data_IF_529263691805
#
_entry.id   IF_529263691805
#
_cell.length_a   1.000
_cell.length_b   1.000
_cell.length_c   1.000
_cell.angle_alpha   90.00
_cell.angle_beta   90.00
_cell.angle_gamma   90.00
#
_symmetry.space_group_name_H-M   'P 1'
#
loop_
_entity.id
_entity.type
_entity.pdbx_description
1 polymer ?
#
# COMPACT_ATOMS: atom_id res chain seq x y z
N UNK A 1 1.45 -53.77 -19.48
CA UNK A 1 1.23 -53.21 -18.57
C UNK A 1 1.47 -51.83 -18.23
N UNK A 2 0.91 -51.09 -18.11
CA UNK A 2 1.42 -49.67 -17.75
C UNK A 2 0.64 -49.49 -16.48
N UNK A 3 0.96 -49.45 -15.31
CA UNK A 3 0.33 -48.68 -14.40
C UNK A 3 0.39 -47.15 -14.02
N UNK A 4 -0.62 -46.33 -14.03
CA UNK A 4 -0.87 -45.05 -14.01
C UNK A 4 -0.85 -44.97 -12.52
N UNK A 5 -0.29 -44.31 -11.89
CA UNK A 5 0.08 -43.97 -10.59
C UNK A 5 -0.85 -42.80 -10.70
N UNK A 6 -2.04 -43.11 -9.51
CA UNK A 6 -2.86 -42.04 -9.00
C UNK A 6 -2.38 -40.94 -7.86
N UNK A 7 -2.61 -39.96 -8.70
CA UNK A 7 -1.91 -38.91 -8.09
C UNK A 7 -2.66 -38.78 -6.77
N UNK A 8 -3.32 -38.50 -5.88
CA UNK A 8 -4.22 -38.28 -4.50
C UNK A 8 -3.96 -36.74 -4.40
N UNK A 9 -4.82 -36.33 -4.88
CA UNK A 9 -4.73 -34.53 -4.58
C UNK A 9 -4.70 -34.30 -3.00
N UNK A 10 -3.23 -33.43 -2.48
CA UNK A 10 -3.40 -33.44 -1.68
C UNK A 10 -4.45 -32.72 -0.35
N UNK A 11 -4.72 -33.56 0.08
CA UNK A 11 -5.93 -32.83 1.08
C UNK A 11 -5.69 -31.38 1.54
N UNK A 12 -6.52 -30.39 1.25
CA UNK A 12 -6.82 -29.10 1.77
C UNK A 12 -6.20 -29.29 3.53
N UNK A 13 -4.92 -29.34 4.58
CA UNK A 13 -4.97 -29.17 5.77
C UNK A 13 -5.09 -27.63 5.97
N UNK A 14 -6.43 -26.82 6.63
CA UNK A 14 -6.53 -25.80 7.16
C UNK A 14 -5.63 -26.20 8.82
N UNK A 15 -4.73 -25.85 8.90
CA UNK A 15 -4.37 -25.05 9.64
C UNK A 15 -4.91 -24.31 10.67
N UNK A 16 -5.28 -25.54 12.24
CA UNK A 16 -6.24 -24.83 13.10
C UNK A 16 -5.11 -23.73 13.57
N UNK A 17 -5.27 -22.42 13.93
CA UNK A 17 -4.42 -21.79 14.89
C UNK A 17 -3.57 -22.38 16.17
N UNK A 18 -2.97 -21.94 16.28
CA UNK A 18 -2.36 -22.57 17.91
C UNK A 18 -3.09 -21.88 18.51
N UNK A 19 -3.75 -22.38 20.34
CA UNK A 19 -4.16 -21.66 21.40
C UNK A 19 -3.37 -20.70 21.14
N UNK A 20 -2.76 -19.89 21.18
CA UNK A 20 -1.64 -18.97 21.48
C UNK A 20 -2.04 -18.07 20.50
N UNK A 21 -2.00 -18.35 19.15
CA UNK A 21 -2.74 -17.57 18.41
C UNK A 21 -4.07 -16.97 17.92
N UNK A 22 -5.04 -17.72 18.83
CA UNK A 22 -6.40 -18.04 19.09
C UNK A 22 -6.50 -16.75 20.30
N UNK A 23 -5.92 -16.83 21.04
CA UNK A 23 -5.94 -15.85 22.44
C UNK A 23 -5.17 -14.47 22.01
N UNK A 24 -4.35 -14.31 20.49
CA UNK A 24 -4.09 -12.55 20.44
C UNK A 24 -4.85 -12.11 19.21
N UNK A 25 -5.54 -13.06 18.76
CA UNK A 25 -6.54 -12.94 17.52
C UNK A 25 -7.83 -12.39 18.42
N UNK A 26 -8.24 -12.92 19.76
CA UNK A 26 -9.84 -12.18 20.58
C UNK A 26 -9.34 -11.06 21.18
N UNK A 27 -7.89 -11.17 21.76
CA UNK A 27 -7.07 -9.64 22.27
C UNK A 27 -7.58 -8.50 21.22
N UNK A 28 -6.44 -8.55 19.51
CA UNK A 28 -7.16 -7.94 18.93
C UNK A 28 -8.86 -7.10 18.80
N UNK A 29 -9.31 -7.77 18.99
CA UNK A 29 -10.79 -7.91 18.42
C UNK A 29 -11.79 -7.34 20.13
N UNK A 30 -11.13 -7.30 21.08
CA UNK A 30 -11.72 -7.13 22.21
C UNK A 30 -10.91 -6.13 22.96
N UNK A 31 -10.10 -5.34 22.26
CA UNK A 31 -9.34 -4.20 22.72
C UNK A 31 -10.59 -3.33 23.01
N UNK A 32 -9.40 -2.53 24.18
CA UNK A 32 -10.86 -1.29 24.66
C UNK A 32 -10.73 0.22 23.75
N UNK A 33 -12.14 0.64 23.79
CA UNK A 33 -12.43 1.43 22.69
C UNK A 33 -11.63 2.25 22.31
N UNK A 34 -10.88 3.21 23.26
CA UNK A 34 -9.83 4.38 23.00
C UNK A 34 -8.84 3.27 22.67
N UNK A 35 -8.50 1.83 22.88
CA UNK A 35 -7.36 1.79 21.98
C UNK A 35 -7.91 1.37 20.42
N UNK A 36 -8.95 1.58 19.31
CA UNK A 36 -9.32 1.26 18.30
C UNK A 36 -10.34 -0.18 18.27
N UNK A 37 -10.28 -0.14 17.16
CA UNK A 37 -11.13 -1.12 16.85
C UNK A 37 -10.59 -1.86 15.78
N UNK A 38 -10.59 -3.58 15.69
CA UNK A 38 -10.34 -4.32 14.35
C UNK A 38 -11.73 -4.55 13.90
N UNK A 39 -11.31 -4.29 12.47
CA UNK A 39 -12.41 -4.23 11.21
C UNK A 39 -12.21 -6.12 10.84
N UNK A 40 -11.36 -6.38 10.12
CA UNK A 40 -10.86 -7.34 9.78
C UNK A 40 -9.33 -7.58 9.74
N UNK A 41 -9.08 -9.02 10.06
CA UNK A 41 -7.92 -9.63 10.34
C UNK A 41 -7.89 -11.08 9.58
N UNK A 42 -6.54 -10.89 8.61
CA UNK A 42 -6.25 -12.25 8.03
C UNK A 42 -4.76 -12.65 7.91
N UNK A 43 -4.89 -13.75 8.55
CA UNK A 43 -3.10 -14.44 8.28
C UNK A 43 -2.89 -15.43 7.28
N UNK A 44 -2.08 -15.26 6.66
CA UNK A 44 -1.93 -16.33 5.28
C UNK A 44 -0.20 -16.87 5.76
N UNK A 45 -0.19 -18.53 5.58
CA UNK A 45 1.20 -19.37 5.84
C UNK A 45 1.04 -20.20 4.71
N UNK A 46 2.57 -20.09 4.37
CA UNK A 46 2.60 -20.71 2.95
C UNK A 46 1.35 -20.31 1.78
N UNK A 47 0.69 -19.50 2.13
CA UNK A 47 -0.19 -18.81 0.45
C UNK A 47 -2.02 -19.67 1.30
N UNK A 48 -1.68 -20.78 2.48
CA UNK A 48 -3.14 -21.01 2.94
C UNK A 48 -3.33 -19.80 4.21
N UNK A 49 -5.21 -19.83 3.87
CA UNK A 49 -5.00 -18.57 5.26
C UNK A 49 -5.55 -19.39 5.94
N UNK A 50 -4.77 -19.53 7.58
CA UNK A 50 -4.83 -20.20 8.45
C UNK A 50 -5.70 -18.93 9.82
N UNK A 51 -5.66 -17.82 9.74
CA UNK A 51 -6.67 -17.13 10.37
C UNK A 51 -7.64 -16.16 9.53
N UNK A 52 -8.69 -16.27 9.96
CA UNK A 52 -9.68 -15.11 9.13
C UNK A 52 -10.65 -14.59 10.38
N UNK A 53 -11.06 -13.61 10.68
CA UNK A 53 -11.77 -12.74 11.64
C UNK A 53 -11.76 -11.83 10.99
N UNK A 54 -13.43 -11.11 11.00
CA UNK A 54 -14.44 -9.91 10.97
C UNK A 54 -14.73 -9.38 12.13
N UNK A 55 -15.07 -7.69 12.65
CA UNK A 55 -15.69 -7.19 13.67
C UNK A 55 -17.06 -6.37 13.08
N UNK A 56 -16.99 -5.63 13.75
CA UNK A 56 -17.84 -4.67 13.44
C UNK A 56 -17.73 -3.57 13.34
N UNK A 57 -17.62 -2.61 12.70
CA UNK A 57 -17.58 -1.24 12.10
C UNK A 57 -18.30 -0.03 13.62
N UNK A 58 -18.28 0.31 14.51
CA UNK A 58 -19.13 1.26 15.47
C UNK A 58 -19.98 2.07 14.36
N UNK A 59 -20.88 2.63 14.96
CA UNK A 59 -21.87 3.38 13.88
C UNK A 59 -21.08 4.52 14.60
N UNK A 60 -21.83 6.06 13.72
CA UNK A 60 -21.08 7.54 13.62
C UNK A 60 -22.31 8.10 13.43
N UNK A 61 -21.72 9.45 13.12
CA UNK A 61 -23.36 10.22 12.51
C UNK A 61 -23.48 10.36 11.01
N UNK A 62 -23.07 9.40 10.46
CA UNK A 62 -23.17 9.67 8.69
C UNK A 62 -23.96 8.45 8.91
N UNK A 63 -23.77 7.24 9.67
CA UNK A 63 -24.09 5.58 9.27
C UNK A 63 -24.20 4.82 10.63
N UNK A 64 -24.97 3.75 10.76
CA UNK A 64 -25.33 2.43 11.64
C UNK A 64 -23.92 2.14 11.75
N UNK A 65 -23.90 0.97 12.90
CA UNK A 65 -23.00 -0.32 13.26
C UNK A 65 -22.84 -0.86 11.90
N UNK A 66 -22.29 -1.39 11.33
CA UNK A 66 -22.28 -2.59 10.01
C UNK A 66 -20.91 -3.64 10.47
N UNK A 67 -21.71 -4.65 10.19
CA UNK A 67 -20.96 -5.50 10.34
C UNK A 67 -20.18 -5.90 9.11
N UNK A 68 -18.92 -6.44 9.64
CA UNK A 68 -18.27 -6.74 8.29
C UNK A 68 -17.99 -7.78 7.84
N UNK A 69 -17.85 -8.07 6.86
CA UNK A 69 -17.40 -9.52 6.48
C UNK A 69 -16.45 -9.88 5.42
N UNK A 70 -16.02 -11.37 4.71
CA UNK A 70 -15.27 -11.51 4.13
C UNK A 70 -15.55 -10.51 2.16
N UNK A 71 -16.32 -10.29 2.34
CA UNK A 71 -16.98 -9.99 0.70
C UNK A 71 -16.58 -8.12 1.53
N UNK A 72 -16.68 -7.46 2.48
CA UNK A 72 -16.60 -5.76 2.64
C UNK A 72 -15.38 -5.45 2.40
N UNK A 73 -15.18 -4.43 1.15
CA UNK A 73 -14.09 -3.73 1.16
C UNK A 73 -14.08 -2.47 2.01
N UNK A 74 -12.64 -2.73 2.06
CA UNK A 74 -12.19 -1.42 3.20
C UNK A 74 -11.50 -0.26 2.61
N UNK A 75 -10.84 0.64 2.83
CA UNK A 75 -9.80 1.35 2.51
C UNK A 75 -8.94 1.31 2.78
N UNK A 76 -7.43 1.59 1.78
CA UNK A 76 -6.52 1.34 1.98
C UNK A 76 -5.75 2.26 2.70
N UNK A 77 -5.98 3.23 2.80
CA UNK A 77 -5.35 4.53 2.53
C UNK A 77 -4.37 4.10 2.60
N UNK A 78 -3.26 5.05 3.29
CA UNK A 78 -1.67 4.69 2.56
C UNK A 78 -1.02 3.38 2.02
N UNK A 79 -1.71 2.80 2.45
CA UNK A 79 -1.09 1.11 2.08
C UNK A 79 -1.05 1.42 0.44
N UNK A 80 -2.14 1.85 -0.27
CA UNK A 80 -1.67 2.59 -1.64
C UNK A 80 -0.77 2.84 -2.13
N UNK A 81 0.00 3.38 -1.36
CA UNK A 81 1.27 3.52 -2.06
C UNK A 81 2.45 2.44 -2.07
N UNK A 82 2.16 1.49 -1.64
CA UNK A 82 2.98 0.42 -1.77
C UNK A 82 2.25 -0.20 -3.30
N UNK A 83 0.90 0.03 -3.54
CA UNK A 83 0.21 -0.24 -4.57
C UNK A 83 0.65 0.22 -5.64
N UNK A 84 1.00 1.76 -5.33
CA UNK A 84 1.46 2.27 -6.33
C UNK A 84 2.80 2.17 -7.01
N UNK A 85 3.82 1.54 -6.14
CA UNK A 85 4.89 0.90 -6.47
C UNK A 85 5.52 0.20 -7.02
N UNK A 86 4.05 -1.03 -6.96
CA UNK A 86 3.99 -2.30 -7.86
C UNK A 86 3.29 -1.54 -9.43
N UNK A 87 2.88 -0.86 -9.45
CA UNK A 87 2.31 -0.41 -10.58
C UNK A 87 3.49 0.42 -11.44
N UNK A 88 4.50 0.97 -11.00
CA UNK A 88 5.56 1.43 -11.56
C UNK A 88 6.63 0.34 -11.25
N UNK A 89 6.86 -0.85 -11.16
CA UNK A 89 7.50 -1.77 -10.88
C UNK A 89 6.87 -2.44 -12.60
N UNK A 90 5.38 -2.79 -12.75
CA UNK A 90 5.35 -2.53 -14.11
C UNK A 90 6.14 -1.80 -15.31
N UNK A 91 5.72 -0.76 -15.53
CA UNK A 91 6.29 -0.11 -16.47
C UNK A 91 7.60 -0.04 -16.44
N UNK A 92 8.29 -0.33 -15.38
CA UNK A 92 9.63 -0.81 -15.17
C UNK A 92 10.25 -1.98 -16.25
N UNK A 93 9.43 -2.99 -15.77
CA UNK A 93 9.38 -4.02 -16.22
C UNK A 93 9.08 -4.24 -17.84
N UNK A 94 8.53 -3.47 -18.24
CA UNK A 94 7.65 -3.15 -19.72
C UNK A 94 9.02 -2.46 -20.51
N UNK A 95 10.12 -1.64 -19.57
CA UNK A 95 10.62 -0.37 -20.36
C UNK A 95 10.60 0.48 -20.95
N UNK A 96 9.30 1.17 -20.12
CA UNK A 96 8.51 2.15 -20.60
C UNK A 96 8.50 3.40 -19.28
N UNK A 97 9.50 2.97 -18.09
CA UNK A 97 10.27 4.01 -17.41
C UNK A 97 11.09 3.69 -16.59
N UNK A 98 12.16 4.30 -16.85
CA UNK A 98 13.74 4.40 -15.60
C UNK A 98 13.41 5.25 -14.53
N UNK A 99 13.58 4.61 -13.81
CA UNK A 99 13.59 5.33 -11.82
C UNK A 99 14.13 5.62 -11.91
N UNK A 100 15.83 5.87 -12.32
CA UNK A 100 16.47 6.26 -11.86
C UNK A 100 16.85 7.28 -12.68
N UNK A 101 16.34 7.70 -13.98
CA UNK A 101 16.34 8.79 -14.69
C UNK A 101 15.38 10.08 -14.02
N UNK A 102 15.89 11.64 -14.26
CA UNK A 102 14.74 12.60 -13.78
C UNK A 102 13.13 12.58 -14.22
N UNK A 103 12.36 12.67 -13.16
CA UNK A 103 11.22 12.36 -13.13
C UNK A 103 10.34 13.26 -14.32
N UNK A 104 9.50 12.82 -15.24
CA UNK A 104 9.17 13.47 -16.99
C UNK A 104 8.22 14.30 -15.94
N UNK A 105 8.00 15.13 -15.62
CA UNK A 105 7.46 16.39 -14.93
C UNK A 105 7.99 17.61 -15.60
N UNK A 106 6.97 18.01 -16.77
CA UNK A 106 7.61 18.43 -17.68
C UNK A 106 7.58 20.21 -16.90
N UNK A 107 6.85 20.78 -15.68
CA UNK A 107 6.66 22.00 -15.40
C UNK A 107 8.29 22.22 -14.29
N UNK A 108 9.02 21.15 -14.29
CA UNK A 108 10.24 21.13 -13.35
C UNK A 108 11.13 21.46 -14.44
N UNK A 109 10.78 21.77 -15.88
CA UNK A 109 12.01 21.99 -16.79
C UNK A 109 12.70 23.08 -16.53
N UNK A 110 13.99 23.13 -16.60
CA UNK A 110 14.80 24.84 -16.45
C UNK A 110 15.02 25.06 -14.80
N UNK A 111 13.88 24.23 -13.91
CA UNK A 111 13.90 24.72 -12.40
C UNK A 111 15.17 23.71 -11.61
N UNK A 112 14.97 23.74 -10.43
CA UNK A 112 16.12 23.01 -9.38
C UNK A 112 15.51 21.64 -9.44
N UNK A 113 13.95 21.36 -9.31
CA UNK A 113 13.10 20.02 -9.30
C UNK A 113 13.61 19.11 -10.72
N UNK A 114 13.90 19.58 -11.73
CA UNK A 114 14.50 18.85 -13.06
C UNK A 114 15.38 17.80 -12.59
N UNK A 115 16.41 17.77 -11.14
CA UNK A 115 17.06 16.90 -11.06
C UNK A 115 16.18 15.85 -10.03
N UNK A 116 14.84 16.00 -9.48
CA UNK A 116 14.21 15.05 -9.18
C UNK A 116 14.09 13.84 -9.58
N UNK A 117 14.66 12.57 -9.35
CA UNK A 117 14.02 11.54 -10.07
C UNK A 117 13.16 10.24 -9.65
N UNK A 118 12.36 9.40 -10.56
CA UNK A 118 11.02 8.54 -9.74
C UNK A 118 11.73 8.36 -8.72
N UNK A 119 13.11 7.52 -8.48
CA UNK A 119 13.56 7.01 -7.44
C UNK A 119 13.84 7.86 -6.04
N UNK A 120 13.75 9.27 -6.00
CA UNK A 120 13.74 9.65 -4.82
C UNK A 120 12.15 10.09 -4.74
N UNK A 121 11.25 9.77 -5.57
CA UNK A 121 10.15 10.21 -5.17
C UNK A 121 9.67 8.92 -4.62
N UNK A 122 9.67 8.01 -4.57
CA UNK A 122 9.82 6.45 -4.42
C UNK A 122 10.32 6.40 -3.12
N UNK A 123 11.04 7.22 -2.87
CA UNK A 123 11.94 7.17 -1.39
C UNK A 123 11.68 7.71 -0.46
N UNK A 124 10.54 8.79 -0.65
CA UNK A 124 10.22 10.05 0.42
C UNK A 124 11.90 11.17 0.07
N UNK A 125 12.40 10.98 -0.89
CA UNK A 125 13.42 12.05 -0.68
C UNK A 125 13.29 13.38 -2.00
N UNK A 126 12.12 13.55 -2.45
CA UNK A 126 12.44 14.55 -3.08
C UNK A 126 12.69 15.66 -3.07
N UNK A 127 12.55 16.21 -1.50
CA UNK A 127 12.96 17.72 -1.38
C UNK A 127 11.54 18.63 -1.19
N UNK A 128 10.54 18.17 -1.92
CA UNK A 128 9.19 19.18 -1.91
C UNK A 128 9.47 19.30 -0.49
N UNK A 129 8.96 20.53 0.14
CA UNK A 129 8.06 20.79 0.92
C UNK A 129 6.52 20.31 1.15
N UNK A 130 6.00 19.33 1.99
CA UNK A 130 5.26 18.61 2.01
C UNK A 130 4.42 18.70 3.30
N UNK A 131 3.89 19.33 4.24
CA UNK A 131 3.35 18.38 5.34
C UNK A 131 2.09 17.60 5.40
N UNK A 132 2.68 16.10 5.90
CA UNK A 132 1.58 15.33 5.95
C UNK A 132 1.12 15.26 7.11
N UNK A 133 0.83 15.80 8.37
CA UNK A 133 0.83 15.76 9.72
C UNK A 133 -0.80 16.25 9.28
N UNK A 134 -1.89 15.55 10.34
CA UNK A 134 -3.07 16.44 10.29
C UNK A 134 -3.62 17.08 12.26
N UNK A 135 -2.82 18.15 11.76
CA UNK A 135 -2.87 19.13 13.28
C UNK A 135 -3.66 20.04 12.81
N UNK A 136 -4.91 20.16 13.71
CA UNK A 136 -5.51 21.37 13.64
C UNK A 136 -5.33 22.83 13.82
N UNK A 137 -4.04 23.00 14.31
CA UNK A 137 -3.68 24.35 13.67
C UNK A 137 -2.94 25.05 12.81
N UNK A 138 -2.06 23.60 12.07
CA UNK A 138 -1.25 24.42 10.64
C UNK A 138 -1.64 23.76 9.51
N UNK A 139 -0.98 24.44 8.59
CA UNK A 139 -1.39 23.99 7.25
C UNK A 139 -1.06 22.58 7.29
N UNK A 140 -2.10 21.66 6.96
CA UNK A 140 -1.80 20.08 6.13
C UNK A 140 -1.79 20.45 4.88
N UNK A 141 -0.91 20.25 4.19
CA UNK A 141 -0.48 20.00 2.91
C UNK A 141 -1.32 18.80 2.45
N UNK A 142 -1.51 17.18 3.39
CA UNK A 142 -1.94 16.65 2.42
C UNK A 142 -3.89 16.59 2.85
N UNK A 143 -4.33 17.52 3.63
CA UNK A 143 -5.91 17.67 3.86
C UNK A 143 -6.06 18.50 2.59
N UNK A 144 -5.19 19.68 2.63
CA UNK A 144 -5.56 20.78 1.56
C UNK A 144 -5.80 19.91 -0.42
N UNK A 145 -4.71 19.18 0.03
CA UNK A 145 -4.49 18.46 -1.26
C UNK A 145 -5.34 17.54 -1.29
N UNK A 146 -6.20 16.42 -0.71
CA UNK A 146 -7.32 16.03 -0.68
C UNK A 146 -8.69 16.06 -0.30
N UNK A 147 -9.09 16.91 0.10
CA UNK A 147 -10.27 17.51 0.42
C UNK A 147 -10.13 19.04 0.56
N UNK A 148 -9.41 19.97 0.49
CA UNK A 148 -9.41 20.77 0.19
C UNK A 148 -9.37 21.83 -1.29
N UNK A 149 -9.43 23.17 -1.48
CA UNK A 149 -9.92 23.38 -3.09
C UNK A 149 -8.22 23.64 -3.64
N UNK A 150 -7.49 22.75 -3.27
CA UNK A 150 -5.85 22.51 -4.24
C UNK A 150 -6.23 22.21 -5.69
N UNK A 151 -7.33 22.46 -5.96
CA UNK A 151 -8.08 22.27 -7.81
C UNK A 151 -7.68 20.50 -8.24
N UNK A 152 -8.30 20.23 -9.83
CA UNK A 152 -8.42 19.12 -9.68
C UNK A 152 -7.02 18.16 -9.71
N UNK A 153 -5.88 18.58 -9.36
CA UNK A 153 -5.21 17.61 -10.02
C UNK A 153 -4.58 17.25 -8.71
N UNK A 154 -3.96 16.47 -7.50
CA UNK A 154 -3.39 16.60 -6.52
C UNK A 154 -1.90 16.49 -6.97
N UNK A 155 -1.36 15.89 -7.96
CA UNK A 155 0.19 15.78 -8.10
C UNK A 155 0.44 17.11 -8.63
N UNK A 156 -0.18 18.03 -9.68
CA UNK A 156 -0.12 19.46 -10.10
C UNK A 156 0.30 20.03 -8.66
N UNK A 157 -1.16 19.96 -7.98
CA UNK A 157 -0.45 20.73 -6.26
C UNK A 157 0.58 20.24 -5.51
N UNK A 158 0.82 19.54 -5.57
CA UNK A 158 2.10 18.37 -4.74
C UNK A 158 3.73 19.05 -5.71
N UNK A 159 3.33 19.07 -6.97
CA UNK A 159 4.75 19.13 -7.66
C UNK A 159 4.67 20.73 -8.22
N UNK A 160 3.86 21.78 -7.84
CA UNK A 160 3.85 23.08 -7.49
C UNK A 160 4.91 23.66 -6.24
N UNK A 161 4.39 23.19 -5.12
CA UNK A 161 5.17 23.15 -3.67
C UNK A 161 6.83 23.36 -3.92
N UNK A 162 7.36 24.38 -2.89
CA UNK A 162 8.46 24.70 -3.50
C UNK A 162 9.67 23.86 -2.79
N UNK A 163 11.02 23.50 -3.06
CA UNK A 163 11.91 22.42 -2.44
C UNK A 163 12.45 23.33 -0.93
N UNK A 164 12.49 22.70 0.13
CA UNK A 164 13.46 22.83 1.40
C UNK A 164 14.55 22.25 1.48
N UNK A 165 14.73 21.10 0.75
CA UNK A 165 16.24 20.75 0.61
C UNK A 165 16.37 20.28 -0.45
N UNK A 166 17.75 19.73 -1.08
CA UNK A 166 17.99 19.61 -2.35
C UNK A 166 17.49 17.58 -2.57
N UNK A 167 17.40 17.06 -3.98
CA UNK A 167 16.53 15.90 -3.67
C UNK A 167 17.97 15.03 -3.17
N UNK A 168 16.66 14.09 -3.05
CA UNK A 168 17.94 12.72 -2.50
C UNK A 168 18.28 12.94 -1.57
N UNK A 169 18.54 14.31 -0.78
CA UNK A 169 19.49 14.71 0.75
C UNK A 169 18.22 14.62 2.19
N UNK A 170 16.87 14.40 1.93
CA UNK A 170 16.41 14.79 3.40
C UNK A 170 14.82 13.81 3.17
N UNK A 171 14.78 12.88 3.80
CA UNK A 171 13.25 12.12 4.17
C UNK A 171 12.23 12.89 4.59
N UNK A 172 11.16 12.83 3.82
CA UNK A 172 10.30 13.49 4.17
C UNK A 172 8.92 12.61 3.59
N UNK A 173 8.00 12.13 4.38
CA UNK A 173 6.75 11.44 4.30
C UNK A 173 5.83 11.79 3.04
N UNK A 174 5.52 11.85 2.55
CA UNK A 174 4.39 12.53 1.69
C UNK A 174 3.95 12.01 0.33
N UNK A 175 2.39 12.08 1.01
CA UNK A 175 1.18 11.88 -0.03
C UNK A 175 1.09 12.34 -1.31
N UNK A 176 1.81 13.36 -1.40
CA UNK A 176 1.65 14.89 -2.34
C UNK A 176 2.40 13.83 -3.16
N UNK A 177 3.85 13.35 -3.07
CA UNK A 177 4.69 12.93 -3.91
C UNK A 177 4.78 11.45 -4.30
N UNK A 178 3.40 10.67 -3.36
CA UNK A 178 3.01 9.43 -4.12
C UNK A 178 2.23 9.77 -5.62
N UNK A 179 1.24 11.18 -5.32
CA UNK A 179 0.23 11.42 -6.29
C UNK A 179 1.05 11.88 -7.74
N UNK A 180 2.55 12.77 -7.47
CA UNK A 180 3.36 12.88 -8.44
C UNK A 180 3.45 11.47 -9.43
N UNK A 181 3.78 10.72 -8.48
CA UNK A 181 4.05 9.25 -9.17
C UNK A 181 3.13 8.39 -9.79
N UNK A 182 2.03 8.48 -9.28
CA UNK A 182 0.83 8.23 -10.15
C UNK A 182 0.32 9.48 -11.51
N UNK A 183 0.59 10.34 -11.37
CA UNK A 183 0.26 10.94 -12.31
C UNK A 183 1.21 10.65 -13.39
N UNK A 184 2.55 10.40 -13.16
CA UNK A 184 3.49 9.56 -14.37
C UNK A 184 3.66 8.04 -14.95
N UNK A 185 2.59 7.52 -14.14
CA UNK A 185 1.55 6.18 -14.14
C UNK A 185 0.65 6.84 -15.71
N UNK A 186 0.29 7.62 -15.00
CA UNK A 186 -0.91 7.88 -15.93
C UNK A 186 -0.85 8.59 -17.37
N UNK A 187 0.41 9.77 -17.11
CA UNK A 187 0.93 10.26 -18.51
C UNK A 187 1.53 9.04 -19.48
N UNK A 188 2.52 8.11 -18.64
CA UNK A 188 2.68 6.58 -19.43
C UNK A 188 1.40 5.85 -20.04
N UNK A 189 0.42 5.56 -19.49
CA UNK A 189 -0.43 4.62 -19.61
C UNK A 189 -1.15 5.25 -20.59
N UNK A 190 -1.56 6.48 -20.48
CA UNK A 190 -2.80 6.86 -21.45
C UNK A 190 -2.25 8.06 -22.13
N UNK A 191 -0.93 8.29 -22.77
CA UNK A 191 0.45 8.25 -23.78
C UNK A 191 -0.32 9.83 -24.23
N UNK A 192 -0.75 10.69 -22.61
CA UNK A 192 -1.34 12.31 -23.43
C UNK A 192 -1.05 12.32 -21.73
N UNK A 193 0.10 13.63 -21.51
CA UNK A 193 0.08 14.61 -20.42
C UNK A 193 -0.87 15.54 -20.86
N UNK A 194 -2.07 15.37 -19.67
CA UNK A 194 -2.61 16.44 -19.48
C UNK A 194 -4.08 16.42 -21.05
N UNK A 195 -4.84 15.31 -20.92
CA UNK A 195 -5.38 14.83 -22.18
C UNK A 195 -7.27 15.19 -21.02
N UNK A 196 -7.84 14.29 -21.78
CA UNK A 196 -9.34 13.96 -21.68
C UNK A 196 -9.18 13.46 -19.61
N UNK A 197 -9.55 13.89 -19.08
CA UNK A 197 -9.84 13.58 -17.40
C UNK A 197 -10.37 12.25 -17.06
N UNK A 198 -11.68 12.28 -17.76
CA UNK A 198 -12.81 10.76 -17.80
C UNK A 198 -11.22 9.75 -19.13
N UNK A 199 -11.05 10.32 -20.18
CA UNK A 199 -10.19 8.92 -20.69
C UNK A 199 -9.05 8.58 -20.07
N UNK A 200 -8.27 9.65 -19.62
CA UNK A 200 -7.32 9.17 -18.19
C UNK A 200 -7.53 8.50 -17.76
N UNK A 201 -8.62 8.69 -16.87
CA UNK A 201 -8.81 7.68 -15.63
C UNK A 201 -9.19 6.13 -16.11
N UNK A 202 -9.93 5.97 -17.42
CA UNK A 202 -10.62 4.66 -17.96
C UNK A 202 -9.12 4.38 -18.85
N UNK A 203 -7.74 5.13 -19.10
CA UNK A 203 -6.89 4.30 -19.36
C UNK A 203 -6.16 3.63 -18.04
N UNK A 204 -5.94 4.35 -16.76
CA UNK A 204 -4.79 3.68 -15.43
C UNK A 204 -6.04 3.02 -15.08
N UNK A 205 -7.26 2.83 -14.56
CA UNK A 205 -7.95 1.86 -14.59
C UNK A 205 -8.18 0.85 -15.12
N UNK A 206 -8.08 0.61 -16.52
CA UNK A 206 -8.01 -0.59 -16.78
C UNK A 206 -6.38 -0.88 -17.15
N UNK A 207 -5.20 -0.08 -16.71
CA UNK A 207 -3.89 -0.22 -16.62
C UNK A 207 -4.06 -1.41 -15.48
N UNK A 208 -4.19 -0.81 -13.99
CA UNK A 208 -4.41 -1.05 -12.54
C UNK A 208 -5.34 -3.12 -12.87
N UNK A 209 -6.20 -2.55 -13.47
CA UNK A 209 -7.09 -4.13 -13.57
C UNK A 209 -6.64 -5.01 -14.84
N UNK A 210 -5.82 -4.45 -15.34
CA UNK A 210 -5.25 -5.58 -16.79
C UNK A 210 -4.24 -6.78 -16.13
N UNK A 211 -3.18 -5.66 -15.97
CA UNK A 211 -1.78 -5.72 -15.54
C UNK A 211 -1.35 -5.56 -13.80
N UNK A 212 -2.30 -5.77 -12.93
CA UNK A 212 -1.94 -5.65 -11.53
C UNK A 212 -3.14 -6.05 -10.80
N UNK A 213 -4.31 -5.96 -10.78
CA UNK A 213 -5.33 -6.40 -9.88
C UNK A 213 -5.65 -7.92 -10.48
N UNK A 214 -6.06 -7.76 -11.87
CA UNK A 214 -6.41 -9.12 -12.30
C UNK A 214 -5.77 -10.47 -12.07
N UNK A 215 -4.36 -10.05 -12.81
CA UNK A 215 -3.38 -10.91 -12.42
C UNK A 215 -3.02 -11.98 -11.31
N UNK A 216 -3.14 -10.69 -10.12
CA UNK A 216 -3.12 -10.76 -8.54
C UNK A 216 -4.17 -11.72 -7.87
N UNK A 217 -5.17 -11.78 -8.56
CA UNK A 217 -6.64 -12.35 -8.55
C UNK A 217 -7.15 -11.07 -7.18
N UNK A 218 -6.97 -9.68 -7.19
CA UNK A 218 -7.76 -8.69 -6.62
C UNK A 218 -8.97 -8.06 -7.09
N UNK A 219 -9.95 -8.76 -7.63
CA UNK A 219 -10.83 -8.73 -7.98
C UNK A 219 -11.72 -7.98 -7.11
N UNK A 220 -11.85 -7.45 -6.14
CA UNK A 220 -13.00 -6.07 -5.17
C UNK A 220 -12.34 -5.05 -5.07
N UNK A 221 -10.90 -4.88 -5.96
CA UNK A 221 -10.29 -3.38 -5.99
C UNK A 221 -10.88 -2.59 -6.81
N UNK A 222 -10.72 -1.63 -6.47
CA UNK A 222 -11.53 -0.40 -6.72
C UNK A 222 -10.66 0.99 -6.31
N UNK A 223 -10.02 1.21 -7.14
CA UNK A 223 -9.11 2.39 -7.09
C UNK A 223 -10.08 4.07 -7.41
N UNK A 224 -9.34 4.85 -6.30
CA UNK A 224 -9.81 5.95 -6.82
C UNK A 224 -9.05 7.30 -7.76
N UNK A 225 -9.81 8.26 -8.24
CA UNK A 225 -9.08 8.97 -8.96
C UNK A 225 -9.70 10.70 -8.54
N UNK A 226 -8.48 11.40 -8.82
CA UNK A 226 -8.88 12.95 -8.79
C UNK A 226 -9.78 13.51 -10.24
N UNK A 227 -9.91 14.66 -9.84
CA UNK A 227 -10.53 15.18 -11.07
C UNK A 227 -9.99 15.58 -12.25
N UNK A 228 -8.65 15.40 -11.87
CA UNK A 228 -8.08 15.25 -13.33
C UNK A 228 -7.81 14.09 -14.15
N UNK A 229 -8.14 12.82 -13.32
CA UNK A 229 -8.44 11.61 -14.06
C UNK A 229 -7.15 10.81 -13.66
N UNK A 230 -6.25 11.56 -12.20
CA UNK A 230 -4.96 10.89 -12.19
C UNK A 230 -5.56 9.93 -10.68
N UNK A 231 -5.21 8.47 -10.61
CA UNK A 231 -5.24 7.58 -9.42
C UNK A 231 -4.35 8.42 -8.48
N UNK A 232 -5.33 8.39 -7.34
CA UNK A 232 -5.27 8.86 -5.99
C UNK A 232 -4.16 7.91 -5.01
N UNK A 233 -3.57 7.47 -5.65
CA UNK A 233 -2.58 6.24 -5.26
C UNK A 233 -1.51 6.61 -4.43
N UNK A 234 -1.56 7.57 -3.48
CA UNK A 234 -1.35 8.09 -1.78
C UNK A 234 -2.33 7.01 -0.76
N UNK A 235 -3.37 7.06 -1.06
CA UNK A 235 -4.42 7.10 -0.05
C UNK A 235 -5.81 6.06 -0.65
N UNK A 236 -5.94 5.67 -2.04
CA UNK A 236 -7.38 5.62 -2.46
C UNK A 236 -7.36 3.97 -2.79
N UNK A 237 -7.46 2.98 -2.69
CA UNK A 237 -7.45 1.38 -2.72
C UNK A 237 -8.64 1.06 -2.48
N UNK A 238 -9.74 0.69 -2.31
CA UNK A 238 -10.51 -0.14 -1.50
C UNK A 238 -10.98 -2.13 -1.90
N UNK A 239 -10.34 -2.36 -1.18
CA UNK A 239 -10.57 -4.56 -1.76
C UNK A 239 -11.21 -4.95 -0.30
N UNK A 240 -11.18 -6.06 -0.10
CA UNK A 240 -11.14 -7.24 0.71
C UNK A 240 -10.00 -7.70 1.62
N UNK A 241 -10.32 -7.58 2.39
CA UNK A 241 -8.72 -8.47 3.37
C UNK A 241 -8.25 -9.56 2.40
N UNK A 242 -9.21 -10.10 1.86
CA UNK A 242 -8.69 -11.70 1.29
C UNK A 242 -7.30 -10.83 -0.15
N UNK A 243 -8.23 -9.72 -0.54
CA UNK A 243 -7.57 -8.95 -1.88
C UNK A 243 -6.42 -8.27 -1.63
N UNK A 244 -5.95 -7.82 -0.39
CA UNK A 244 -5.25 -7.43 0.49
C UNK A 244 -3.92 -8.55 0.61
N UNK A 245 -4.67 -9.33 1.21
CA UNK A 245 -3.63 -10.56 1.33
C UNK A 245 -2.77 -11.17 0.15
N UNK A 246 -3.49 -11.20 -1.10
CA UNK A 246 -2.90 -11.55 -2.27
C UNK A 246 -2.17 -10.51 -2.42
N UNK A 247 -2.31 -9.50 -2.38
CA UNK A 247 -1.29 -8.15 -2.91
C UNK A 247 0.03 -9.03 -1.75
N UNK A 248 -0.08 -8.57 -0.76
CA UNK A 248 1.42 -9.25 0.33
C UNK A 248 1.73 -10.46 -0.24
N UNK A 249 0.90 -11.21 -0.47
CA UNK A 249 1.27 -12.29 -1.21
C UNK A 249 2.58 -12.18 -2.88
N UNK A 250 1.76 -11.49 -3.40
CA UNK A 250 2.61 -10.93 -5.15
C UNK A 250 4.12 -10.58 -4.18
N UNK A 251 4.34 -9.96 -3.01
CA UNK A 251 5.76 -9.61 -2.66
C UNK A 251 6.40 -10.20 -2.02
N UNK A 252 5.77 -11.64 -1.37
CA UNK A 252 6.02 -12.42 -0.29
C UNK A 252 6.40 -12.97 -1.79
N UNK A 253 6.25 -13.30 -3.02
CA UNK A 253 6.93 -14.53 -3.66
C UNK A 253 7.68 -13.86 -4.97
N UNK A 254 8.23 -12.70 -4.76
CA UNK A 254 8.78 -11.49 -5.55
C UNK A 254 7.99 -11.70 -6.84
N UNK A 255 7.25 -10.71 -7.19
CA UNK A 255 6.37 -10.40 -8.00
C UNK A 255 5.24 -11.75 -8.60
N UNK A 256 5.50 -12.66 -8.13
CA UNK A 256 4.70 -14.18 -8.54
C UNK A 256 3.72 -14.20 -7.81
N UNK A 257 2.33 -13.93 -8.70
CA UNK A 257 1.34 -14.01 -8.05
C UNK A 257 0.90 -15.40 -7.68
N UNK A 258 -0.31 -16.02 -7.29
CA UNK A 258 -0.56 -16.93 -6.48
C UNK A 258 -1.12 -18.05 -7.56
N UNK A 259 -1.39 -17.83 -9.17
CA UNK A 259 -1.32 -18.37 -10.22
C UNK A 259 -0.52 -19.27 -11.10
N UNK A 260 0.71 -18.70 -10.46
CA UNK A 260 2.44 -18.64 -10.90
C UNK A 260 2.27 -17.66 -12.29
N UNK A 261 1.77 -16.26 -12.42
CA UNK A 261 1.91 -15.82 -13.39
C UNK A 261 3.12 -14.60 -12.93
N UNK A 262 4.05 -14.12 -13.51
CA UNK A 262 4.21 -12.99 -12.71
C UNK A 262 4.24 -11.39 -13.27
N UNK A 263 3.90 -10.85 -12.26
CA UNK A 263 3.21 -9.87 -12.12
C UNK A 263 3.86 -8.24 -12.30
N UNK A 264 5.25 -8.92 -11.25
CA UNK A 264 6.41 -7.61 -11.28
C UNK A 264 7.86 -8.48 -11.84
N UNK A 265 8.66 -7.47 -11.78
CA UNK A 265 10.13 -8.20 -12.47
C UNK A 265 10.20 -8.58 -11.27
N UNK A 266 11.29 -9.61 -11.60
CA UNK A 266 11.96 -10.43 -10.11
C UNK A 266 12.87 -9.24 -10.20
N UNK A 267 13.04 -9.65 -8.54
CA UNK A 267 13.83 -8.43 -7.74
C UNK A 267 13.12 -7.26 -7.55
N UNK A 268 12.05 -6.48 -7.76
CA UNK A 268 11.58 -5.56 -7.38
C UNK A 268 11.02 -5.37 -5.87
N UNK A 269 10.41 -6.84 -5.42
CA UNK A 269 10.23 -7.07 -4.03
C UNK A 269 11.32 -6.90 -3.27
N UNK A 270 12.14 -6.83 -3.57
CA UNK A 270 13.68 -6.56 -2.76
C UNK A 270 14.24 -5.04 -3.29
N UNK A 271 13.54 -4.87 -4.50
CA UNK A 271 14.05 -3.54 -4.42
C UNK A 271 12.95 -2.40 -3.66
N UNK A 272 11.58 -2.70 -3.06
CA UNK A 272 10.79 -2.32 -2.12
C UNK A 272 11.45 -2.23 -0.59
N UNK A 273 12.40 -3.17 -0.35
CA UNK A 273 12.34 -3.61 0.80
C UNK A 273 14.62 -3.20 0.91
N UNK A 274 14.84 -1.98 0.51
CA UNK A 274 16.25 -1.24 0.68
C UNK A 274 16.04 -0.13 1.33
N UNK A 275 16.38 0.05 2.66
CA UNK A 275 16.10 0.52 3.58
C UNK A 275 17.12 2.25 3.24
N UNK A 276 16.59 2.88 3.21
CA UNK A 276 16.95 4.56 2.82
C UNK A 276 16.56 5.56 3.90
N UNK A 277 16.05 5.60 5.19
CA UNK A 277 16.00 6.65 5.72
C UNK A 277 15.18 5.35 6.92
N UNK A 278 14.92 6.06 8.19
CA UNK A 278 14.50 5.86 9.57
C UNK A 278 13.73 6.82 10.08
N UNK A 279 12.39 6.65 10.21
CA UNK A 279 11.26 7.29 10.45
C UNK A 279 11.22 6.83 11.80
N UNK A 280 11.74 8.02 13.12
CA UNK A 280 11.48 7.89 14.18
C UNK A 280 10.04 7.79 15.02
N UNK A 281 9.15 8.51 14.41
CA UNK A 281 8.08 8.39 14.66
C UNK A 281 6.81 7.35 14.36
N UNK A 282 7.22 6.37 13.72
CA UNK A 282 6.97 5.17 13.52
C UNK A 282 7.62 4.04 14.08
N UNK A 283 9.16 4.09 14.11
CA UNK A 283 10.07 3.37 14.59
C UNK A 283 10.47 2.71 13.81
N UNK A 284 10.52 2.53 12.36
CA UNK A 284 10.51 1.81 11.40
C UNK A 284 11.32 2.42 10.31
N UNK A 285 12.30 1.11 9.24
CA UNK A 285 12.31 2.17 8.07
C UNK A 285 11.83 1.85 7.38
N UNK A 286 11.99 2.89 6.28
CA UNK A 286 11.45 3.17 4.88
C UNK A 286 11.90 2.67 3.75
N UNK A 287 11.91 2.22 2.67
CA UNK A 287 12.59 2.01 1.61
C UNK A 287 11.42 2.82 0.50
N UNK A 288 11.08 1.99 -0.28
CA UNK A 288 10.46 2.50 -1.93
C UNK A 288 8.92 2.43 -1.94
N UNK A 289 8.33 3.38 -1.07
CA UNK A 289 6.61 3.24 -0.88
C UNK A 289 6.77 1.92 -0.22
N UNK A 290 7.66 1.77 0.74
CA UNK A 290 7.60 0.00 1.74
C UNK A 290 8.13 0.18 3.09
N UNK A 291 7.09 0.09 4.16
CA UNK A 291 8.11 0.15 5.59
C UNK A 291 8.81 -1.46 6.02
N UNK A 292 9.80 -1.18 6.58
CA UNK A 292 10.41 -2.21 7.02
C UNK A 292 10.37 -1.93 8.69
N UNK A 293 10.06 -3.48 9.21
CA UNK A 293 9.78 -3.42 10.82
C UNK A 293 11.22 -3.99 11.59
N UNK A 294 11.95 -3.07 12.11
CA UNK A 294 13.12 -3.82 12.22
C UNK A 294 13.09 -4.74 13.84
N UNK A 295 12.17 -4.77 13.98
CA UNK A 295 11.99 -6.13 15.26
C UNK A 295 11.44 -6.81 14.40
N UNK A 296 11.43 -7.25 13.10
CA UNK A 296 11.06 -7.98 12.03
C UNK A 296 11.90 -8.80 10.87
N UNK A 297 13.46 -8.86 10.81
CA UNK A 297 14.11 -8.51 9.90
C UNK A 297 13.99 -9.05 8.54
N UNK A 298 13.97 -8.77 7.37
CA UNK A 298 13.66 -8.84 6.21
C UNK A 298 12.09 -8.94 5.97
N UNK A 299 11.32 -8.04 7.06
CA UNK A 299 9.78 -7.78 6.68
C UNK A 299 9.63 -6.41 5.36
N UNK A 300 8.51 -7.00 5.27
CA UNK A 300 8.17 -5.73 4.29
C UNK A 300 6.33 -5.21 4.53
N UNK A 301 6.00 -4.27 5.27
CA UNK A 301 5.17 -3.78 5.83
C UNK A 301 4.27 -2.19 4.65
N UNK A 302 3.33 -2.63 4.24
CA UNK A 302 2.03 -1.13 4.00
C UNK A 302 1.33 -1.01 5.22
N UNK A 303 1.60 0.54 5.61
CA UNK A 303 0.60 1.61 6.33
C UNK A 303 0.23 2.06 6.09
N UNK A 304 -1.19 2.10 6.38
CA UNK A 304 -2.24 2.78 6.29
C UNK A 304 -3.04 4.09 7.56
N UNK A 305 -3.70 5.05 7.43
CA UNK A 305 -3.89 5.43 8.56
C UNK A 305 -5.09 4.50 9.19
N UNK A 306 -5.47 4.84 10.66
CA UNK A 306 -6.02 4.48 11.55
C UNK A 306 -5.97 2.55 11.49
N UNK A 307 -4.60 2.15 11.40
CA UNK A 307 -4.08 0.81 11.50
C UNK A 307 -4.49 0.06 10.49
N UNK A 308 -4.44 0.71 9.15
CA UNK A 308 -4.31 -0.59 7.65
C UNK A 308 -2.99 -1.28 7.95
N UNK A 309 -2.76 -2.69 8.01
CA UNK A 309 -1.42 -2.93 7.40
C UNK A 309 -1.41 -4.24 6.96
N UNK A 310 -0.44 -3.91 5.53
CA UNK A 310 -0.05 -5.02 5.39
C UNK A 310 0.92 -5.66 5.57
N UNK A 311 1.71 -6.78 6.62
CA UNK A 311 2.94 -6.91 6.75
C UNK A 311 3.57 -8.69 6.10
N UNK A 312 4.15 -8.31 5.24
CA UNK A 312 4.86 -9.34 4.85
C UNK A 312 6.23 -10.12 4.81
N UNK A 313 6.18 -11.37 5.46
CA UNK A 313 8.15 -11.96 6.29
C UNK A 313 8.38 -13.25 5.35
N UNK A 314 9.07 -12.70 4.09
CA UNK A 314 9.31 -13.82 3.35
C UNK A 314 9.77 -15.05 4.20
N UNK A 315 10.65 -15.07 5.13
CA UNK A 315 11.66 -15.89 5.08
C UNK A 315 10.64 -17.14 6.11
N UNK A 316 9.58 -16.22 6.87
CA UNK A 316 8.40 -17.41 7.68
C UNK A 316 7.22 -17.97 6.63
N UNK A 317 7.72 -17.34 5.37
CA UNK A 317 5.81 -17.50 4.50
C UNK A 317 4.83 -17.00 5.01
N UNK A 318 4.83 -15.60 5.93
CA UNK A 318 3.67 -15.23 6.35
C UNK A 318 2.93 -13.99 5.66
N UNK A 319 2.20 -13.76 5.25
CA UNK A 319 1.44 -12.52 5.47
C UNK A 319 0.23 -12.07 6.38
N UNK A 320 0.15 -10.83 7.18
CA UNK A 320 -0.38 -11.05 7.70
C UNK A 320 -1.28 -9.20 7.31
N UNK A 321 -2.42 -9.29 7.00
CA UNK A 321 -3.44 -8.25 6.65
C UNK A 321 -4.06 -7.73 7.98
N UNK A 322 -4.08 -6.64 8.06
CA UNK A 322 -5.27 -6.08 9.92
C UNK A 322 -5.67 -5.17 9.03
N UNK A 323 -6.98 -4.73 9.36
CA UNK A 323 -8.06 -3.68 8.94
C UNK A 323 -9.01 -2.92 9.69
N UNK A 324 -8.73 -1.79 10.50
CA UNK A 324 -9.46 -1.09 11.35
C UNK A 324 -9.61 0.36 11.76
N UNK A 325 -10.09 0.73 12.82
CA UNK A 325 -10.05 2.18 12.77
C UNK A 325 -8.83 2.72 14.53
N UNK A 326 -8.02 2.69 14.36
CA UNK A 326 -7.04 3.21 15.47
C UNK A 326 -6.38 4.29 15.16
N UNK A 327 -6.46 5.08 16.48
CA UNK A 327 -6.20 6.53 16.19
C UNK A 327 -4.41 6.52 16.48
N UNK A 328 -3.83 7.65 15.84
CA UNK A 328 -2.14 7.49 15.71
C UNK A 328 -2.17 7.35 17.18
N UNK A 329 -2.66 7.74 18.37
CA UNK A 329 -1.92 7.38 19.74
C UNK A 329 -1.82 6.27 19.97
N UNK A 330 -2.92 5.15 19.44
CA UNK A 330 -2.77 3.61 19.54
C UNK A 330 -2.22 2.95 18.68
N UNK A 331 -2.03 3.67 17.73
CA UNK A 331 -1.46 2.62 16.34
C UNK A 331 0.12 1.83 17.01
N UNK A 332 1.09 2.84 18.06
CA UNK A 332 2.35 1.92 18.45
C UNK A 332 1.62 0.35 19.19
N UNK A 333 0.96 0.35 19.72
CA UNK A 333 0.24 -0.69 20.89
C UNK A 333 -0.49 -1.29 20.23
N UNK A 334 -1.14 -1.37 18.74
CA UNK A 334 -1.56 -2.11 17.76
C UNK A 334 -0.50 -2.85 16.83
N UNK A 335 0.78 -2.11 17.06
CA UNK A 335 1.69 -3.01 15.74
C UNK A 335 2.53 -4.06 17.28
N UNK A 336 2.47 -3.26 18.28
CA UNK A 336 2.91 -4.23 18.91
C UNK A 336 2.42 -5.65 19.17
N UNK A 337 1.00 -5.64 19.11
CA UNK A 337 0.08 -6.99 19.08
C UNK A 337 0.35 -8.19 17.91
N UNK A 338 -0.01 -7.46 16.43
CA UNK A 338 0.39 -7.77 15.29
C UNK A 338 1.92 -8.04 15.65
N UNK A 339 3.32 -7.43 15.73
CA UNK A 339 4.24 -8.51 16.10
C UNK A 339 4.26 -9.23 16.77
N UNK A 340 3.57 -9.36 18.24
CA UNK A 340 3.30 -10.78 19.01
C UNK A 340 2.88 -11.88 18.08
N UNK A 341 1.87 -11.41 17.11
CA UNK A 341 0.90 -12.30 16.16
C UNK A 341 1.81 -13.13 15.13
N UNK A 342 2.36 -12.25 14.83
CA UNK A 342 3.45 -12.71 13.83
C UNK A 342 4.63 -13.75 14.56
N UNK A 343 4.97 -13.52 15.62
CA UNK A 343 5.72 -13.95 16.46
C UNK A 343 5.17 -15.49 16.81
N UNK A 344 4.57 -15.94 16.63
CA UNK A 344 3.44 -17.00 17.05
C UNK A 344 2.86 -17.78 16.12
N UNK A 345 2.96 -16.94 15.18
CA UNK A 345 2.53 -17.69 13.76
C UNK A 345 3.73 -18.37 12.55
#
# INVERSE_FOLDING_TARGET
>A
MNRTADVVPAANVVRVPTADVAVLVDELFERPPHEGVSLALLVQQGGEVVVERYGVQPENIFQPAIEITADSTLTSWSMAKSITHAAVGILVGDGALDVDAPAPIAEWAGTPKAAITTLQLLEMRSGLRFVEDYVDDEVSHCIEMLYGESGPSHAAYAAALPLDHAPGTHYSYSSGTTNIVARIIGDIVSGESGGDPMQRQAAVEAFLHQRLFGPVGMASAIPKFDAAGDFVGSSYVFATARDFAKFGELYRNDGVAANGERALPAGWAAHAGVPVSHDDDNGCDYGRHWWMWPQIPGSLACHGHEGQYIVVVPDRELVVVHLGKTDAAAAPQLRARLRQLIDRS
#
